data_IF_037026499433
#
_entry.id   IF_037026499433
#
_cell.length_a   1.000
_cell.length_b   1.000
_cell.length_c   1.000
_cell.angle_alpha   90.00
_cell.angle_beta   90.00
_cell.angle_gamma   90.00
#
_symmetry.space_group_name_H-M   'P 1'
#
loop_
_entity.id
_entity.type
_entity.pdbx_description
1 polymer ?
#
# COMPACT_ATOMS: atom_id res chain seq x y z
N UNK A 1 5.30 -9.01 -35.73
CA UNK A 1 5.52 -10.46 -34.62
C UNK A 1 5.30 -11.67 -35.70
N UNK A 2 4.09 -12.14 -36.00
CA UNK A 2 3.43 -13.11 -36.79
C UNK A 2 4.18 -13.25 -38.05
N UNK A 3 4.89 -12.10 -39.11
CA UNK A 3 5.27 -12.33 -40.33
C UNK A 3 6.83 -12.70 -40.19
N UNK A 4 7.38 -12.51 -38.70
CA UNK A 4 8.77 -13.40 -38.68
C UNK A 4 8.63 -14.98 -38.02
N UNK A 5 7.05 -15.18 -37.09
CA UNK A 5 7.23 -16.87 -37.07
C UNK A 5 8.35 -17.04 -35.58
N UNK A 6 9.31 -16.50 -35.58
CA UNK A 6 10.25 -17.16 -34.70
C UNK A 6 9.77 -16.22 -32.82
N UNK A 7 8.98 -15.43 -32.92
CA UNK A 7 8.59 -13.67 -31.87
C UNK A 7 7.54 -14.91 -30.86
N UNK A 8 7.49 -14.82 -29.91
CA UNK A 8 6.33 -14.75 -28.81
C UNK A 8 5.59 -13.91 -29.10
N UNK A 9 4.40 -14.40 -29.04
CA UNK A 9 2.81 -12.91 -29.15
C UNK A 9 2.93 -12.70 -27.75
N UNK A 10 2.68 -11.60 -27.29
CA UNK A 10 2.10 -11.56 -25.65
C UNK A 10 0.78 -12.13 -25.38
N UNK A 11 0.16 -12.55 -24.64
CA UNK A 11 -1.19 -12.85 -24.10
C UNK A 11 -1.81 -11.78 -23.94
N UNK A 12 -1.24 -10.80 -23.09
CA UNK A 12 -2.37 -9.51 -22.96
C UNK A 12 -1.58 -8.28 -23.23
N UNK A 13 -1.59 -7.55 -22.94
CA UNK A 13 -1.03 -6.09 -23.13
C UNK A 13 -1.87 -4.78 -22.46
N UNK A 14 -1.70 -5.07 -20.85
CA UNK A 14 -3.00 -3.72 -20.38
C UNK A 14 -2.14 -2.58 -20.89
N UNK A 15 -3.28 -1.71 -20.57
CA UNK A 15 -3.26 -0.26 -21.19
C UNK A 15 -3.60 0.47 -19.81
N UNK A 16 -3.18 1.68 -19.54
CA UNK A 16 -3.81 2.65 -18.75
C UNK A 16 -4.38 3.96 -19.32
N UNK A 17 -5.14 4.16 -19.15
CA UNK A 17 -5.65 5.73 -19.47
C UNK A 17 -5.17 6.48 -19.38
N UNK A 18 -5.48 8.26 -19.59
CA UNK A 18 -4.29 9.46 -18.54
C UNK A 18 -4.60 9.96 -17.97
N UNK A 19 -3.63 10.10 -16.99
CA UNK A 19 -3.39 11.03 -15.76
C UNK A 19 -3.46 12.55 -15.92
N UNK A 20 -4.00 13.01 -15.77
CA UNK A 20 -4.09 14.43 -15.80
C UNK A 20 -3.48 15.10 -14.81
N UNK A 21 -2.68 16.37 -14.55
CA UNK A 21 -2.10 17.05 -13.37
C UNK A 21 -2.85 18.31 -13.29
N UNK A 22 -3.38 19.06 -12.13
CA UNK A 22 -3.84 19.82 -11.57
C UNK A 22 -5.12 20.68 -12.38
N UNK A 23 -5.77 19.53 -12.93
CA UNK A 23 -7.22 19.70 -13.87
C UNK A 23 -7.00 19.97 -15.11
N UNK A 24 -5.88 19.65 -15.81
CA UNK A 24 -4.90 19.82 -17.12
C UNK A 24 -4.47 18.69 -17.74
N UNK A 25 -4.08 18.62 -18.90
CA UNK A 25 -3.23 17.86 -19.48
C UNK A 25 -2.12 17.65 -19.24
N UNK A 26 -1.14 16.58 -18.90
CA UNK A 26 0.34 17.21 -19.00
C UNK A 26 0.82 16.95 -20.02
N UNK A 27 1.82 17.85 -20.14
CA UNK A 27 2.53 18.71 -21.50
C UNK A 27 3.93 18.74 -20.99
N UNK A 28 4.66 18.37 -21.61
CA UNK A 28 6.44 18.41 -21.51
C UNK A 28 6.84 20.12 -22.55
N UNK A 29 5.79 20.04 -23.17
CA UNK A 29 6.27 21.28 -23.92
C UNK A 29 5.64 22.71 -23.67
N UNK A 30 4.94 22.50 -22.74
CA UNK A 30 3.93 23.82 -21.74
C UNK A 30 4.98 23.50 -20.57
N UNK A 31 6.16 22.78 -20.31
CA UNK A 31 6.73 22.57 -19.12
C UNK A 31 5.09 22.12 -17.85
N UNK A 32 3.85 21.69 -18.30
CA UNK A 32 3.20 21.16 -17.21
C UNK A 32 3.14 19.83 -17.38
N UNK A 33 4.06 19.82 -16.13
CA UNK A 33 4.40 17.87 -15.77
C UNK A 33 5.56 18.03 -14.48
N UNK A 34 5.31 16.89 -13.62
CA UNK A 34 6.34 16.89 -12.58
C UNK A 34 7.27 16.28 -12.86
N UNK A 35 8.45 16.66 -13.19
CA UNK A 35 9.90 16.58 -13.86
C UNK A 35 10.62 15.18 -12.43
N UNK A 36 10.64 14.41 -13.27
CA UNK A 36 11.25 13.18 -12.14
C UNK A 36 12.48 14.09 -11.33
N UNK A 37 13.50 14.22 -12.17
CA UNK A 37 14.71 15.36 -11.25
C UNK A 37 14.48 16.29 -10.46
N UNK A 38 13.38 16.72 -10.93
CA UNK A 38 13.34 17.99 -9.61
C UNK A 38 12.66 17.55 -8.56
N UNK A 39 11.71 16.21 -8.67
CA UNK A 39 11.19 15.73 -7.47
C UNK A 39 11.85 15.07 -6.76
N UNK A 40 12.86 14.35 -7.00
CA UNK A 40 14.21 14.09 -6.13
C UNK A 40 15.03 14.71 -5.48
N UNK A 41 14.92 16.13 -6.14
CA UNK A 41 15.74 17.22 -5.59
C UNK A 41 15.37 17.98 -4.22
N UNK A 42 13.86 18.33 -4.31
CA UNK A 42 13.27 18.60 -3.51
C UNK A 42 12.50 17.57 -2.92
N UNK A 43 12.42 16.53 -2.94
CA UNK A 43 12.32 15.59 -1.86
C UNK A 43 13.02 14.32 -1.74
N UNK A 44 13.90 14.51 -1.21
CA UNK A 44 14.81 13.38 -1.31
C UNK A 44 13.70 12.03 -0.35
N UNK A 45 14.61 10.91 -0.08
CA UNK A 45 13.96 10.28 0.51
C UNK A 45 12.41 10.25 0.28
N UNK A 46 11.72 10.95 -0.68
CA UNK A 46 10.56 10.64 -0.71
C UNK A 46 9.65 9.81 -2.52
N UNK A 47 10.64 8.90 -2.61
CA UNK A 47 10.44 8.41 -3.81
C UNK A 47 9.39 7.09 -3.73
N UNK A 48 9.14 6.65 -2.86
CA UNK A 48 8.23 5.99 -2.11
C UNK A 48 7.31 6.27 -1.92
N UNK A 49 6.95 7.76 -1.67
CA UNK A 49 5.59 8.09 -1.86
C UNK A 49 5.03 8.63 -2.66
N UNK A 50 5.58 8.80 -3.66
CA UNK A 50 5.07 9.18 -5.01
C UNK A 50 5.06 7.97 -6.11
N UNK A 51 5.83 6.61 -5.92
CA UNK A 51 5.21 5.39 -6.28
C UNK A 51 3.86 5.13 -5.43
N UNK A 52 3.96 5.21 -4.17
CA UNK A 52 2.27 5.02 -3.57
C UNK A 52 1.26 6.12 -3.98
N UNK A 53 1.15 7.15 -4.32
CA UNK A 53 0.17 7.97 -5.23
C UNK A 53 0.05 7.62 -6.19
N UNK A 54 0.98 7.71 -7.16
CA UNK A 54 1.26 6.95 -8.74
C UNK A 54 -0.02 6.32 -8.75
N UNK A 55 0.68 5.06 -7.99
CA UNK A 55 -0.13 3.58 -7.64
C UNK A 55 -1.68 3.69 -7.33
N UNK A 56 -2.04 4.36 -6.02
CA UNK A 56 -3.43 4.64 -5.78
C UNK A 56 -4.18 5.51 -6.67
N UNK A 57 -3.61 6.50 -7.48
CA UNK A 57 -4.51 6.88 -8.63
C UNK A 57 -4.31 6.58 -10.41
N UNK A 58 -3.77 5.17 -10.51
CA UNK A 58 -3.48 4.51 -11.67
C UNK A 58 -4.12 5.08 -12.88
N UNK A 59 -4.16 5.33 -13.68
CA UNK A 59 -5.41 5.20 -14.48
C UNK A 59 -5.93 3.70 -15.15
N UNK A 60 -6.27 3.02 -14.38
CA UNK A 60 -6.93 1.33 -15.21
C UNK A 60 -7.76 1.44 -15.93
N UNK A 61 -8.85 2.48 -16.15
CA UNK A 61 -10.26 2.00 -16.44
C UNK A 61 -10.86 3.65 -16.96
N UNK A 62 -10.09 4.61 -16.30
CA UNK A 62 -10.48 5.42 -16.79
C UNK A 62 -9.54 7.19 -16.35
N UNK A 63 -9.39 8.09 -17.23
CA UNK A 63 -8.43 9.05 -16.54
C UNK A 63 -8.51 9.40 -15.64
N UNK A 64 -7.40 9.39 -14.68
CA UNK A 64 -7.22 9.84 -13.37
C UNK A 64 -6.38 11.63 -13.21
N UNK A 65 -6.53 11.89 -12.10
CA UNK A 65 -5.72 13.28 -12.14
C UNK A 65 -4.61 13.29 -10.35
N UNK A 66 -3.44 13.11 -10.83
CA UNK A 66 -2.32 14.02 -9.99
C UNK A 66 -2.35 15.35 -9.43
N UNK A 67 -2.99 15.61 -8.11
CA UNK A 67 -2.84 16.85 -7.40
C UNK A 67 -2.04 17.12 -6.37
N UNK A 68 -1.01 18.26 -5.61
CA UNK A 68 -0.34 18.04 -4.84
C UNK A 68 -0.77 18.14 -3.59
N UNK A 69 -2.33 18.24 -3.70
CA UNK A 69 -3.24 18.67 -2.37
C UNK A 69 -3.19 16.66 -2.32
N UNK A 70 -3.72 15.80 -3.13
CA UNK A 70 -4.41 14.75 -2.78
C UNK A 70 -3.22 13.92 -2.44
N UNK A 71 -1.79 14.52 -2.92
CA UNK A 71 -0.23 13.22 -2.51
C UNK A 71 0.09 14.01 -1.20
N UNK A 72 -0.15 15.28 -0.93
CA UNK A 72 -0.08 15.04 1.05
C UNK A 72 -1.10 14.39 1.64
N UNK A 73 -2.52 14.24 0.87
CA UNK A 73 -3.26 13.98 1.71
C UNK A 73 -3.41 12.49 2.40
N UNK A 74 -2.91 11.77 0.82
CA UNK A 74 -2.20 10.01 1.17
C UNK A 74 -1.31 9.93 1.55
N UNK A 75 -0.49 10.92 2.02
CA UNK A 75 0.87 10.98 2.51
C UNK A 75 0.20 10.58 3.98
N UNK A 76 0.20 11.91 4.36
CA UNK A 76 -0.37 12.27 6.02
C UNK A 76 -1.68 11.00 6.44
N UNK A 77 -2.39 11.03 5.39
CA UNK A 77 -3.84 10.15 5.95
C UNK A 77 -3.92 8.92 5.79
N UNK A 78 -2.65 8.09 4.42
CA UNK A 78 -2.77 6.45 4.61
C UNK A 78 -1.30 6.01 4.97
N UNK A 79 -0.56 6.96 4.36
CA UNK A 79 1.30 6.24 4.80
C UNK A 79 1.35 6.70 6.04
N UNK A 80 1.36 7.56 6.82
CA UNK A 80 1.51 8.07 8.36
C UNK A 80 0.53 7.39 9.21
N UNK A 81 -0.38 8.02 9.23
CA UNK A 81 -1.36 7.41 10.18
C UNK A 81 -2.34 5.97 9.79
N UNK A 82 -1.98 5.41 9.04
CA UNK A 82 -2.44 3.81 9.00
C UNK A 82 -0.85 2.75 8.82
N UNK A 83 -0.17 3.14 8.04
CA UNK A 83 1.00 2.27 7.84
C UNK A 83 2.36 2.81 9.60
N UNK A 84 2.50 4.20 9.08
CA UNK A 84 3.31 4.42 10.23
C UNK A 84 2.63 4.23 11.61
N UNK A 85 1.69 4.48 11.52
CA UNK A 85 1.05 4.02 13.25
C UNK A 85 1.10 2.88 13.58
N UNK A 86 0.73 2.03 12.62
CA UNK A 86 1.02 0.49 12.76
C UNK A 86 2.43 0.17 13.19
N UNK A 87 2.94 0.50 12.32
CA UNK A 87 4.46 0.07 12.24
C UNK A 87 5.04 0.42 13.81
N UNK A 88 5.14 1.91 14.12
CA UNK A 88 5.29 2.93 15.63
C UNK A 88 5.17 1.92 16.55
N UNK A 89 3.39 1.76 16.49
CA UNK A 89 3.26 0.71 17.98
C UNK A 89 4.03 -0.36 18.37
N UNK A 90 3.63 -1.17 16.90
CA UNK A 90 4.70 -2.63 17.13
C UNK A 90 5.67 -2.18 17.72
N UNK A 91 6.71 -1.54 16.92
CA UNK A 91 8.08 -1.29 17.33
C UNK A 91 8.23 -0.21 19.06
N UNK A 92 7.09 0.49 19.05
CA UNK A 92 7.30 0.58 20.40
C UNK A 92 6.72 -0.64 21.50
N UNK A 93 5.76 -1.21 21.65
CA UNK A 93 5.45 -2.33 22.39
C UNK A 93 6.85 -3.57 22.72
N UNK A 94 7.17 -3.52 21.13
CA UNK A 94 8.51 -4.55 21.04
C UNK A 94 9.75 -3.98 21.85
N UNK A 95 10.38 -3.00 21.63
CA UNK A 95 11.17 -1.74 22.75
C UNK A 95 10.90 -2.18 24.41
N UNK A 96 9.52 -1.81 24.15
CA UNK A 96 9.07 -1.53 25.71
C UNK A 96 9.11 -3.28 26.79
N UNK A 97 8.66 -4.07 25.72
CA UNK A 97 7.98 -5.22 27.07
C UNK A 97 8.92 -6.51 26.38
N UNK A 98 10.17 -6.40 25.29
CA UNK A 98 10.77 -7.32 24.71
C UNK A 98 12.14 -6.80 24.09
N UNK A 99 12.73 -5.97 25.29
CA UNK A 99 14.05 -5.54 24.76
C UNK A 99 14.01 -5.44 23.49
N UNK A 100 13.71 -4.94 22.78
CA UNK A 100 13.62 -4.59 21.02
C UNK A 100 13.44 -6.10 20.18
N UNK A 101 13.59 -6.98 20.90
CA UNK A 101 13.35 -8.67 20.19
C UNK A 101 12.07 -9.01 19.47
N UNK A 102 12.24 -9.86 18.82
CA UNK A 102 10.40 -10.25 18.61
C UNK A 102 10.88 -11.16 19.34
N UNK A 103 9.41 -11.29 19.99
CA UNK A 103 9.10 -12.51 21.26
C UNK A 103 9.01 -13.75 20.22
N UNK A 104 9.19 -15.10 20.95
CA UNK A 104 8.80 -16.55 20.93
C UNK A 104 7.54 -16.49 20.53
N UNK A 105 7.04 -17.24 19.53
CA UNK A 105 5.94 -17.70 18.83
C UNK A 105 5.45 -18.43 19.95
N UNK A 106 4.43 -17.90 20.53
CA UNK A 106 3.53 -19.48 22.01
C UNK A 106 2.36 -19.57 20.63
N UNK A 107 2.49 -20.90 20.42
CA UNK A 107 1.94 -21.72 19.88
C UNK A 107 0.39 -21.82 20.34
N UNK A 108 0.28 -22.07 21.35
CA UNK A 108 -1.03 -21.91 22.04
C UNK A 108 -1.80 -20.89 21.79
N UNK A 109 -1.06 -20.08 21.61
CA UNK A 109 -2.11 -18.37 21.08
C UNK A 109 -2.76 -18.79 19.75
N UNK A 110 -2.09 -19.33 18.72
CA UNK A 110 -2.63 -19.84 17.43
C UNK A 110 -3.42 -19.97 17.26
N UNK A 111 -4.39 -21.14 18.63
CA UNK A 111 -5.71 -21.46 18.26
C UNK A 111 -6.70 -21.04 18.96
N UNK A 112 -6.58 -19.43 19.80
CA UNK A 112 -7.19 -18.50 20.29
C UNK A 112 -8.04 -18.29 19.43
N UNK A 113 -9.36 -18.14 19.29
CA UNK A 113 -10.43 -17.85 18.76
C UNK A 113 -10.00 -16.67 18.18
N UNK A 114 -10.08 -15.33 18.95
CA UNK A 114 -9.46 -14.03 17.87
C UNK A 114 -8.33 -14.40 16.70
N UNK A 115 -7.19 -15.16 17.74
CA UNK A 115 -6.37 -14.96 16.16
C UNK A 115 -6.63 -16.01 15.00
N UNK A 116 -7.66 -16.89 15.30
CA UNK A 116 -7.50 -17.10 13.97
C UNK A 116 -8.71 -16.51 13.16
N UNK A 117 -9.71 -15.85 13.73
CA UNK A 117 -10.63 -14.47 13.04
C UNK A 117 -9.50 -13.75 12.14
N UNK A 118 -8.86 -12.98 13.38
CA UNK A 118 -8.12 -11.99 12.38
C UNK A 118 -7.11 -13.01 11.15
N UNK A 119 -6.20 -14.18 11.59
CA UNK A 119 -5.72 -14.53 10.31
C UNK A 119 -6.68 -15.07 9.38
N UNK A 120 -7.26 -15.73 9.36
CA UNK A 120 -8.66 -16.05 8.45
C UNK A 120 -9.29 -14.36 7.42
N UNK A 121 -9.50 -13.26 8.50
CA UNK A 121 -9.75 -12.22 7.41
C UNK A 121 -8.41 -12.29 6.75
N UNK A 122 -7.13 -11.77 7.27
CA UNK A 122 -5.78 -11.02 6.55
C UNK A 122 -6.07 -12.65 5.34
N UNK A 123 -6.07 -13.78 5.51
CA UNK A 123 -5.75 -14.82 4.21
C UNK A 123 -6.95 -14.09 3.40
N UNK A 124 -8.05 -13.89 3.62
CA UNK A 124 -9.17 -13.77 2.66
C UNK A 124 -8.55 -12.52 1.72
N UNK A 125 -8.50 -11.72 2.60
CA UNK A 125 -8.22 -10.02 1.93
C UNK A 125 -6.87 -10.46 1.15
N UNK A 126 -5.94 -11.39 1.58
CA UNK A 126 -4.74 -11.58 0.09
C UNK A 126 -5.31 -12.16 -0.84
N UNK A 127 -5.28 -13.90 -0.71
CA UNK A 127 -6.14 -14.83 -1.46
C UNK A 127 -7.07 -14.41 -2.40
N UNK A 128 -8.31 -13.56 -2.04
CA UNK A 128 -9.25 -13.07 -2.70
C UNK A 128 -9.56 -11.82 -2.98
N UNK A 129 -8.86 -10.63 -2.67
CA UNK A 129 -8.89 -9.73 -3.29
C UNK A 129 -7.14 -9.04 -3.66
N UNK A 130 -6.48 -9.32 -2.95
CA UNK A 130 -4.99 -8.37 -3.18
C UNK A 130 -4.48 -9.74 -4.23
N UNK A 131 -4.20 -10.91 -4.24
CA UNK A 131 -3.48 -11.60 -5.44
C UNK A 131 -4.48 -11.79 -6.97
N UNK A 132 -5.79 -11.11 -6.87
CA UNK A 132 -6.38 -11.61 -8.28
C UNK A 132 -6.06 -10.10 -8.69
N UNK A 133 -6.11 -9.31 -7.63
CA UNK A 133 -5.84 -7.97 -8.16
C UNK A 133 -4.63 -7.29 -8.92
N UNK A 134 -3.76 -8.11 -7.94
CA UNK A 134 -2.30 -7.81 -8.96
C UNK A 134 -2.41 -8.89 -10.28
N UNK A 135 -3.03 -10.25 -10.23
CA UNK A 135 -3.17 -10.52 -11.68
C UNK A 135 -3.95 -9.85 -12.88
N UNK A 136 -4.80 -9.51 -12.35
CA UNK A 136 -5.45 -8.61 -13.46
C UNK A 136 -5.03 -7.16 -13.41
N UNK A 137 -3.89 -6.78 -12.93
CA UNK A 137 -3.14 -5.73 -13.34
C UNK A 137 -4.48 -4.08 -12.35
N UNK A 138 -4.82 -4.46 -11.60
CA UNK A 138 -5.90 -3.60 -10.84
C UNK A 138 -5.21 -2.96 -9.57
N UNK A 139 -4.38 -2.54 -9.35
CA UNK A 139 -2.95 -1.92 -8.77
C UNK A 139 -3.57 -1.33 -7.54
N UNK A 140 -4.56 -0.57 -7.75
CA UNK A 140 -5.45 0.11 -6.78
C UNK A 140 -6.43 -0.05 -6.14
N UNK A 141 -6.47 -1.39 -6.43
CA UNK A 141 -7.76 -2.60 -5.45
C UNK A 141 -6.27 -3.43 -4.60
N UNK A 142 -5.14 -3.79 -5.19
CA UNK A 142 -4.22 -4.52 -4.45
C UNK A 142 -3.85 -3.67 -3.49
N UNK A 143 -3.59 -2.03 -3.25
CA UNK A 143 -3.21 -1.17 -2.90
C UNK A 143 -4.04 -1.07 -1.28
N UNK A 144 -5.77 -0.97 -1.71
CA UNK A 144 -6.55 -0.65 -1.23
C UNK A 144 -6.58 -1.66 -0.18
N UNK A 145 -6.17 -3.17 -0.41
CA UNK A 145 -6.42 -4.50 0.35
C UNK A 145 -4.87 -4.63 1.22
N UNK A 146 -4.20 -4.21 1.31
CA UNK A 146 -2.41 -3.96 1.51
C UNK A 146 -3.15 -3.27 2.74
N UNK A 147 -3.28 -1.79 2.77
CA UNK A 147 -4.01 -1.22 3.58
C UNK A 147 -5.08 -1.69 4.49
N UNK A 148 -6.22 -2.26 4.48
CA UNK A 148 -6.82 -3.48 4.67
C UNK A 148 -6.20 -3.85 5.92
N UNK A 149 -5.26 -4.77 5.42
CA UNK A 149 -4.51 -5.77 6.46
C UNK A 149 -3.90 -4.87 7.63
N UNK A 150 -3.56 -3.58 7.14
CA UNK A 150 -2.41 -3.30 7.91
C UNK A 150 -3.62 -2.20 9.17
N UNK A 151 -5.13 -2.04 8.84
CA UNK A 151 -6.37 -1.36 9.67
C UNK A 151 -6.39 -2.83 10.10
N UNK A 152 -6.35 -3.98 9.87
CA UNK A 152 -7.34 -5.18 10.80
C UNK A 152 -5.26 -4.89 11.82
N UNK A 153 -4.56 -5.01 11.63
CA UNK A 153 -3.53 -4.93 12.59
C UNK A 153 -3.37 -4.24 14.18
N UNK A 154 -4.11 -2.14 12.94
CA UNK A 154 -4.22 -1.34 13.62
C UNK A 154 -5.23 -2.10 14.93
N UNK A 155 -6.43 -2.48 14.31
CA UNK A 155 -7.41 -2.80 15.23
C UNK A 155 -7.50 -3.84 16.40
N UNK A 156 -6.61 -4.86 16.05
CA UNK A 156 -6.25 -6.08 16.72
C UNK A 156 -5.53 -5.19 18.02
N UNK A 157 -4.40 -4.63 17.50
CA UNK A 157 -3.57 -3.79 18.59
C UNK A 157 -4.22 -2.91 19.69
N UNK A 158 -5.55 -2.45 19.06
CA UNK A 158 -6.88 -1.79 19.65
C UNK A 158 -7.50 -2.32 20.90
N UNK A 159 -8.23 -3.27 20.00
CA UNK A 159 -9.57 -3.94 20.59
C UNK A 159 -8.49 -5.10 22.09
N UNK A 160 -7.36 -5.33 21.63
CA UNK A 160 -6.50 -6.66 22.70
C UNK A 160 -5.58 -5.63 23.74
N UNK A 161 -5.67 -4.21 23.82
CA UNK A 161 -4.56 -3.25 24.36
C UNK A 161 -3.67 -4.14 25.39
N UNK A 162 -2.62 -4.95 24.40
CA UNK A 162 -1.50 -5.31 24.74
C UNK A 162 -0.77 -4.88 26.06
N UNK A 163 -0.77 -3.63 26.00
CA UNK A 163 -0.02 -2.65 27.18
C UNK A 163 -0.81 -3.05 28.42
N UNK A 164 -2.00 -2.93 28.41
CA UNK A 164 -2.66 -3.16 29.86
C UNK A 164 -2.83 -5.09 29.95
N UNK A 165 -2.32 -5.92 29.60
CA UNK A 165 -2.35 -7.49 29.53
C UNK A 165 -1.07 -7.75 30.03
N UNK A 166 0.13 -6.84 29.42
CA UNK A 166 1.59 -7.40 30.59
C UNK A 166 1.33 -6.36 31.60
N UNK A 167 0.85 -6.26 32.36
CA UNK A 167 1.07 -5.41 33.69
C UNK A 167 0.10 -6.48 34.94
N UNK A 168 -0.42 -7.35 34.48
CA UNK A 168 -1.37 -8.01 34.99
C UNK A 168 -0.38 -9.44 35.26
#
# INVERSE_FOLDING_TARGET
LKSHGEYILPTNIPANEFMNMEGDKMSTSRNWSVQLHTYLEEFPGKEDVMRYVLCANMPETKDSEFTWKDFQARNNNELVAILGNYAKRVMVLTAKYNDGKVPELNEALLSEPYVVAYQAQIKSLIEEVYCPAIENYRFRDALSAMLDVVRLGNKLLTDYEPWKLIKT
#
